data_IF_003513797200
#
_entry.id   IF_003513797200
#
_cell.length_a   1.000
_cell.length_b   1.000
_cell.length_c   1.000
_cell.angle_alpha   90.00
_cell.angle_beta   90.00
_cell.angle_gamma   90.00
#
_symmetry.space_group_name_H-M   'P 1'
#
loop_
_entity.id
_entity.type
_entity.pdbx_description
1 polymer ?
#
# COMPACT_ATOMS: atom_id res chain seq x y z
N UNK A 1 34.24 5.97 48.95
CA UNK A 1 32.93 7.31 48.65
C UNK A 1 33.75 8.14 48.29
N UNK A 2 34.25 8.90 46.87
CA UNK A 2 35.12 10.00 46.58
C UNK A 2 35.57 9.63 45.31
N UNK A 3 35.53 8.79 44.25
CA UNK A 3 35.78 8.65 43.04
C UNK A 3 34.96 8.30 42.09
N UNK A 4 33.42 8.77 41.91
CA UNK A 4 32.33 9.02 40.55
C UNK A 4 31.42 9.65 40.22
N UNK A 5 32.39 10.93 40.82
CA UNK A 5 31.61 12.19 40.16
C UNK A 5 32.34 13.30 39.24
N UNK A 6 33.24 12.55 38.42
CA UNK A 6 34.29 13.05 37.63
C UNK A 6 34.48 13.02 36.00
N UNK A 7 33.23 12.73 35.29
CA UNK A 7 33.25 11.91 33.95
C UNK A 7 31.52 12.48 33.68
N UNK A 8 30.93 13.12 33.99
CA UNK A 8 29.57 13.72 33.50
C UNK A 8 29.63 15.03 32.99
N UNK A 9 31.08 16.09 33.20
CA UNK A 9 31.16 16.97 33.30
C UNK A 9 31.73 17.07 31.33
N UNK A 10 32.05 16.92 30.89
CA UNK A 10 33.01 16.61 29.27
C UNK A 10 32.37 16.54 28.46
N UNK A 11 30.61 16.09 27.79
CA UNK A 11 30.38 16.30 26.84
C UNK A 11 29.36 17.51 26.73
N UNK A 12 29.62 17.70 27.09
CA UNK A 12 28.39 19.63 27.15
C UNK A 12 28.95 20.61 26.30
N UNK A 13 30.08 20.83 25.55
CA UNK A 13 30.84 21.94 25.53
C UNK A 13 31.56 21.76 24.11
N UNK A 14 30.92 20.98 22.64
CA UNK A 14 30.79 21.16 21.80
C UNK A 14 30.19 21.07 20.22
N UNK A 15 28.67 22.12 21.15
CA UNK A 15 27.57 22.42 20.02
C UNK A 15 27.85 23.97 20.19
N UNK A 16 29.10 24.93 20.62
CA UNK A 16 29.05 26.04 20.03
C UNK A 16 29.73 26.26 18.37
N UNK A 17 29.33 27.04 17.13
CA UNK A 17 30.50 27.42 16.55
C UNK A 17 30.80 26.74 14.88
N UNK A 18 29.58 26.62 14.37
CA UNK A 18 29.34 27.23 12.69
C UNK A 18 28.24 27.71 12.32
N UNK A 19 27.94 29.15 12.92
CA UNK A 19 27.13 30.03 11.86
C UNK A 19 27.99 30.25 10.43
N UNK A 20 27.38 29.42 9.74
CA UNK A 20 27.42 30.27 7.94
C UNK A 20 26.07 31.34 7.38
N UNK A 21 27.10 32.26 7.33
CA UNK A 21 26.26 33.10 6.66
C UNK A 21 25.95 32.84 5.49
N UNK A 22 24.45 32.51 5.18
CA UNK A 22 23.72 32.85 4.00
C UNK A 22 24.22 33.91 3.31
N UNK A 23 24.79 33.48 1.96
CA UNK A 23 25.30 34.52 1.05
C UNK A 23 23.69 35.08 0.35
N UNK A 24 22.98 36.28 0.13
CA UNK A 24 22.30 36.35 -0.49
C UNK A 24 22.19 36.14 -1.89
N UNK A 25 21.45 35.39 -2.46
CA UNK A 25 20.79 34.92 -3.56
C UNK A 25 20.55 36.47 -4.71
N UNK A 26 21.55 36.95 -5.54
CA UNK A 26 20.59 38.17 -6.55
C UNK A 26 19.68 37.57 -7.28
N UNK A 27 18.33 38.73 -6.94
CA UNK A 27 16.99 38.76 -7.62
C UNK A 27 17.40 38.65 -9.19
N UNK A 28 16.70 37.85 -9.71
CA UNK A 28 16.78 37.50 -11.40
C UNK A 28 15.78 38.36 -12.18
N UNK A 29 16.13 39.08 -12.71
CA UNK A 29 15.63 39.73 -13.80
C UNK A 29 14.58 39.02 -14.48
N UNK A 30 13.12 39.72 -14.84
CA UNK A 30 12.35 38.97 -15.45
C UNK A 30 12.78 39.17 -16.73
N UNK A 31 12.80 38.01 -17.72
CA UNK A 31 12.87 38.74 -19.38
C UNK A 31 11.50 38.52 -19.63
N UNK A 32 12.00 39.56 -20.69
CA UNK A 32 10.82 40.16 -21.78
C UNK A 32 9.52 39.32 -22.44
N UNK A 33 8.44 39.10 -21.42
CA UNK A 33 7.36 38.88 -22.44
C UNK A 33 7.26 38.56 -23.87
N UNK A 34 7.42 37.72 -24.87
CA UNK A 34 6.80 37.78 -25.92
C UNK A 34 5.39 37.67 -26.30
N UNK A 35 5.61 39.08 -27.02
CA UNK A 35 3.76 38.78 -27.87
C UNK A 35 3.39 38.02 -28.42
N UNK A 36 2.55 37.17 -28.46
CA UNK A 36 2.29 36.12 -29.63
C UNK A 36 0.79 36.67 -30.38
N UNK A 37 1.59 37.17 -31.42
CA UNK A 37 0.37 37.95 -32.34
C UNK A 37 -0.43 35.97 -32.66
N UNK A 38 -1.68 36.27 -32.57
CA UNK A 38 -2.82 35.13 -32.92
C UNK A 38 -2.57 35.57 -34.59
N UNK A 39 -2.78 34.53 -35.33
CA UNK A 39 -2.66 33.88 -36.36
C UNK A 39 -4.24 33.85 -36.61
N UNK A 40 -4.92 34.47 -37.48
CA UNK A 40 -6.85 33.99 -38.23
C UNK A 40 -6.78 32.67 -38.23
N UNK A 41 -7.86 32.24 -37.51
CA UNK A 41 -8.62 30.96 -38.13
C UNK A 41 -9.30 30.87 -39.83
N UNK A 42 -9.30 29.99 -40.23
CA UNK A 42 -9.61 30.41 -41.28
C UNK A 42 -11.43 30.33 -41.56
N UNK A 43 -12.05 30.61 -42.14
CA UNK A 43 -13.64 30.53 -41.92
C UNK A 43 -14.15 29.10 -43.25
N UNK A 44 -14.78 28.80 -42.16
CA UNK A 44 -15.58 27.64 -42.94
C UNK A 44 -16.39 28.16 -44.11
N UNK A 45 -15.93 27.33 -45.08
CA UNK A 45 -17.23 27.53 -45.96
C UNK A 45 -18.56 26.71 -46.03
N UNK A 46 -19.10 27.43 -46.56
CA UNK A 46 -20.77 26.29 -46.00
C UNK A 46 -20.76 25.17 -47.29
N UNK A 47 -21.03 24.30 -47.10
CA UNK A 47 -21.71 22.63 -47.22
C UNK A 47 -23.06 22.75 -48.24
N UNK A 48 -23.28 22.86 -49.21
CA UNK A 48 -24.54 22.99 -50.24
C UNK A 48 -25.70 21.73 -49.35
N UNK A 49 -26.83 22.36 -49.33
CA UNK A 49 -27.77 21.30 -48.30
C UNK A 49 -28.26 21.05 -49.74
N UNK A 50 -28.43 19.32 -49.64
CA UNK A 50 -29.05 18.45 -50.37
C UNK A 50 -30.10 18.47 -50.56
N UNK A 51 -30.93 18.42 -51.60
CA UNK A 51 -32.06 18.84 -52.35
C UNK A 51 -32.95 17.14 -52.10
N UNK A 52 -34.18 17.55 -52.01
CA UNK A 52 -34.81 15.66 -51.44
C UNK A 52 -35.30 15.23 -52.91
N UNK A 53 -35.07 14.09 -52.34
CA UNK A 53 -35.03 13.28 -54.14
C UNK A 53 -37.05 12.27 -53.20
N UNK A 54 -37.35 12.61 -53.96
CA UNK A 54 -39.15 11.94 -53.82
C UNK A 54 -39.05 10.74 -54.36
N UNK A 55 -38.74 9.67 -53.32
CA UNK A 55 -38.51 8.09 -53.06
C UNK A 55 -40.59 7.40 -53.60
N UNK A 56 -40.50 7.08 -54.81
CA UNK A 56 -42.22 6.47 -54.60
C UNK A 56 -42.02 5.32 -53.99
N UNK A 57 -42.82 5.09 -53.01
CA UNK A 57 -42.93 3.81 -52.06
C UNK A 57 -43.19 2.55 -53.42
N UNK A 58 -43.05 1.61 -53.37
CA UNK A 58 -43.38 0.58 -53.80
C UNK A 58 -44.23 -0.47 -52.59
N UNK A 59 -45.34 -0.92 -52.64
CA UNK A 59 -46.65 -1.53 -52.11
C UNK A 59 -46.07 -2.53 -51.08
N UNK A 60 -46.15 -2.67 -50.16
CA UNK A 60 -45.29 -3.15 -48.62
C UNK A 60 -46.22 -4.35 -48.51
N UNK A 61 -45.22 -5.44 -48.97
CA UNK A 61 -45.31 -6.84 -48.04
C UNK A 61 -46.02 -7.46 -46.64
N UNK A 62 -47.46 -8.01 -47.08
CA UNK A 62 -47.61 -7.83 -45.13
C UNK A 62 -46.54 -8.76 -44.51
N UNK A 63 -45.91 -8.48 -43.51
CA UNK A 63 -44.99 -9.20 -42.31
C UNK A 63 -45.72 -10.76 -42.12
N UNK A 64 -44.46 -11.84 -42.27
CA UNK A 64 -45.11 -13.00 -41.94
C UNK A 64 -44.79 -13.02 -40.63
N UNK A 65 -45.65 -13.33 -39.75
CA UNK A 65 -45.38 -13.46 -37.78
C UNK A 65 -44.33 -14.43 -37.56
N UNK A 66 -42.91 -13.52 -37.05
CA UNK A 66 -42.00 -14.01 -36.86
C UNK A 66 -42.28 -15.32 -35.82
N UNK A 67 -41.42 -16.38 -35.49
CA UNK A 67 -42.05 -17.19 -34.54
C UNK A 67 -41.80 -17.15 -33.10
N UNK A 68 -42.69 -16.74 -32.15
CA UNK A 68 -42.52 -16.30 -30.77
C UNK A 68 -40.99 -17.34 -30.24
N UNK A 69 -39.93 -16.64 -29.82
CA UNK A 69 -38.90 -17.41 -29.31
C UNK A 69 -39.10 -18.11 -28.01
N UNK A 70 -38.61 -19.61 -28.22
CA UNK A 70 -38.75 -20.73 -26.97
C UNK A 70 -37.67 -19.78 -25.67
N UNK A 71 -38.30 -20.12 -24.94
CA UNK A 71 -38.15 -19.47 -23.55
C UNK A 71 -36.47 -20.33 -23.37
N UNK A 72 -35.12 -19.51 -23.44
CA UNK A 72 -33.88 -19.97 -23.25
C UNK A 72 -34.12 -20.43 -21.76
N UNK A 73 -33.81 -21.98 -21.46
CA UNK A 73 -33.62 -22.45 -19.49
C UNK A 73 -32.79 -21.01 -19.29
N UNK A 74 -33.43 -20.32 -18.05
CA UNK A 74 -32.76 -20.05 -16.88
C UNK A 74 -32.02 -20.73 -16.58
N UNK A 75 -30.51 -20.58 -16.54
CA UNK A 75 -29.36 -20.87 -15.87
C UNK A 75 -29.66 -21.61 -14.63
N UNK A 76 -30.00 -22.12 -14.10
CA UNK A 76 -29.50 -22.84 -12.79
C UNK A 76 -28.71 -22.18 -12.03
N UNK A 77 -28.69 -21.47 -10.93
CA UNK A 77 -27.65 -20.77 -10.31
C UNK A 77 -27.26 -21.56 -9.91
N UNK A 78 -25.52 -21.63 -10.28
CA UNK A 78 -24.38 -22.52 -9.47
C UNK A 78 -24.79 -22.23 -8.19
N UNK A 79 -24.42 -23.60 -7.09
CA UNK A 79 -24.05 -23.00 -5.84
C UNK A 79 -23.06 -22.59 -5.75
N UNK A 80 -23.00 -21.18 -4.89
CA UNK A 80 -22.23 -20.53 -4.55
C UNK A 80 -21.12 -21.12 -3.36
N UNK A 81 -20.10 -21.36 -3.32
CA UNK A 81 -19.20 -21.94 -2.34
C UNK A 81 -19.53 -21.04 -1.40
N UNK A 82 -20.31 -21.33 0.35
CA UNK A 82 -19.86 -20.52 1.08
C UNK A 82 -18.53 -19.89 1.35
N UNK A 83 -18.48 -18.26 1.25
CA UNK A 83 -17.54 -17.95 1.82
C UNK A 83 -16.26 -18.13 2.69
N UNK A 84 -15.42 -18.26 2.46
CA UNK A 84 -14.42 -19.26 2.76
C UNK A 84 -13.19 -18.13 3.65
N UNK A 85 -12.79 -17.72 4.77
CA UNK A 85 -11.26 -17.43 5.26
C UNK A 85 -10.20 -17.87 4.85
N UNK A 86 -9.28 -16.52 4.45
CA UNK A 86 -8.64 -16.26 3.69
C UNK A 86 -7.38 -15.40 4.57
N UNK A 87 -6.10 -15.75 4.09
CA UNK A 87 -4.73 -15.23 5.26
C UNK A 87 -3.94 -14.30 3.99
N UNK A 88 -3.41 -13.22 4.62
CA UNK A 88 -2.02 -12.45 3.83
C UNK A 88 -1.04 -13.00 5.28
N UNK A 89 0.65 -13.38 4.55
CA UNK A 89 1.70 -13.09 5.55
C UNK A 89 1.77 -11.54 5.36
N UNK A 90 2.14 -10.99 6.25
CA UNK A 90 2.79 -9.23 6.62
C UNK A 90 3.96 -9.73 7.33
N UNK A 91 4.72 -9.35 6.44
CA UNK A 91 6.25 -9.08 6.87
C UNK A 91 7.09 -7.60 7.13
N UNK A 92 7.13 -7.42 8.61
CA UNK A 92 7.77 -5.87 8.23
C UNK A 92 9.14 -5.72 8.14
N UNK A 93 9.60 -4.70 8.36
CA UNK A 93 11.43 -4.56 8.47
C UNK A 93 11.99 -5.93 8.09
N UNK A 94 12.75 -5.81 7.15
CA UNK A 94 13.89 -7.08 6.94
C UNK A 94 15.12 -6.95 7.18
N UNK A 95 15.60 -5.54 6.75
CA UNK A 95 16.60 -5.03 6.12
C UNK A 95 18.03 -5.63 7.26
N UNK A 96 17.89 -5.69 8.44
CA UNK A 96 18.73 -6.24 9.37
C UNK A 96 19.20 -7.85 8.66
N UNK A 97 18.23 -8.56 8.05
CA UNK A 97 18.93 -9.86 7.24
C UNK A 97 19.61 -9.45 6.12
N UNK A 98 18.98 -8.30 5.24
CA UNK A 98 19.88 -8.23 4.34
C UNK A 98 20.60 -7.59 4.80
N UNK A 99 21.25 -7.27 6.20
CA UNK A 99 22.60 -6.77 6.37
C UNK A 99 23.34 -7.82 6.61
N UNK A 100 22.82 -8.12 7.88
CA UNK A 100 23.52 -9.04 9.08
C UNK A 100 23.71 -10.78 8.91
N UNK A 101 22.42 -11.10 8.53
CA UNK A 101 22.53 -12.60 8.48
C UNK A 101 20.70 -12.94 7.55
N UNK A 102 21.62 -13.21 5.95
CA UNK A 102 20.47 -13.30 4.96
C UNK A 102 20.15 -14.80 5.20
N UNK A 103 20.38 -15.33 5.94
CA UNK A 103 19.89 -17.28 6.03
C UNK A 103 18.34 -16.89 6.54
N UNK A 104 18.26 -15.75 7.31
CA UNK A 104 16.90 -15.51 7.75
C UNK A 104 16.06 -15.33 6.91
N UNK A 105 16.03 -14.93 5.25
CA UNK A 105 15.23 -14.64 4.34
C UNK A 105 14.85 -15.86 3.72
N UNK A 106 15.61 -17.08 4.14
CA UNK A 106 15.35 -18.81 3.45
C UNK A 106 14.37 -19.43 4.91
N UNK A 107 15.04 -18.89 6.07
CA UNK A 107 13.97 -19.27 6.96
C UNK A 107 12.63 -18.78 7.47
N UNK A 108 12.21 -17.69 6.74
CA UNK A 108 11.17 -16.87 6.68
C UNK A 108 10.14 -16.98 5.58
N UNK A 109 10.52 -17.56 4.17
CA UNK A 109 10.14 -17.95 3.05
C UNK A 109 9.73 -19.50 3.78
N UNK A 110 10.77 -20.15 4.23
CA UNK A 110 10.21 -21.47 4.70
C UNK A 110 8.94 -21.79 5.43
N UNK A 111 8.88 -20.75 6.91
CA UNK A 111 8.23 -20.58 7.45
C UNK A 111 6.43 -20.10 6.67
N UNK A 112 6.58 -18.88 6.18
CA UNK A 112 5.20 -19.07 5.24
C UNK A 112 5.08 -19.89 4.36
N UNK A 113 5.55 -20.48 3.54
CA UNK A 113 5.25 -21.50 2.87
C UNK A 113 4.53 -23.09 3.11
N UNK A 114 5.52 -23.39 4.83
CA UNK A 114 4.67 -23.94 6.00
C UNK A 114 3.39 -24.28 5.91
N UNK A 115 2.93 -23.01 5.99
CA UNK A 115 1.61 -22.49 6.44
C UNK A 115 0.79 -22.53 5.28
N UNK A 116 1.28 -22.24 4.22
CA UNK A 116 0.49 -21.63 2.74
C UNK A 116 -0.99 -22.41 3.02
N UNK A 117 -0.67 -23.83 2.98
CA UNK A 117 -2.11 -24.35 2.67
C UNK A 117 -2.82 -24.12 3.80
N UNK A 118 -2.84 -24.75 4.92
CA UNK A 118 -3.52 -24.51 6.16
C UNK A 118 -4.06 -22.84 6.49
N UNK A 119 -3.27 -21.99 6.61
CA UNK A 119 -3.84 -21.10 6.59
C UNK A 119 -4.62 -20.22 5.10
N UNK A 120 -4.58 -20.64 4.01
CA UNK A 120 -5.13 -20.49 2.87
C UNK A 120 -4.73 -19.27 2.91
N UNK A 121 -3.07 -19.25 2.94
CA UNK A 121 -2.31 -17.70 2.28
C UNK A 121 -2.07 -17.41 0.92
N UNK A 122 -2.66 -16.56 0.85
CA UNK A 122 -2.81 -15.77 -0.69
C UNK A 122 -1.66 -15.13 -1.22
N UNK A 123 -0.97 -14.69 -0.16
CA UNK A 123 -0.13 -13.31 -0.42
C UNK A 123 0.80 -13.19 0.55
N UNK A 124 2.01 -12.34 0.15
CA UNK A 124 3.00 -11.66 1.20
C UNK A 124 3.16 -9.98 1.24
N UNK A 125 2.34 -9.59 2.19
CA UNK A 125 2.76 -8.01 2.12
C UNK A 125 4.00 -7.53 3.14
N UNK A 126 4.60 -7.22 2.26
CA UNK A 126 5.93 -6.35 2.87
C UNK A 126 5.80 -4.53 3.20
N UNK A 127 5.64 -4.47 4.28
CA UNK A 127 5.45 -3.51 4.81
C UNK A 127 6.46 -2.14 4.50
N UNK A 128 7.93 -2.39 3.75
CA UNK A 128 9.13 -1.56 3.40
C UNK A 128 10.40 -1.78 4.50
N UNK A 129 11.41 -1.22 3.94
CA UNK A 129 12.71 -1.26 4.76
C UNK A 129 13.01 -2.89 4.01
N UNK A 130 12.92 -3.85 3.12
CA UNK A 130 13.42 -4.86 2.63
C UNK A 130 14.61 -4.65 2.64
N UNK A 131 15.80 -3.95 2.23
CA UNK A 131 17.32 -3.64 2.81
C UNK A 131 17.40 -2.28 3.45
N UNK A 132 18.57 -2.48 4.16
CA UNK A 132 19.47 -1.63 5.43
C UNK A 132 19.80 -0.39 3.84
N UNK A 133 20.33 -0.53 3.01
CA UNK A 133 20.93 0.45 2.04
C UNK A 133 20.56 0.27 0.56
N UNK A 134 19.31 0.68 -0.14
CA UNK A 134 19.04 0.43 -1.61
C UNK A 134 20.17 0.47 -2.65
N UNK A 135 21.42 0.98 -2.14
CA UNK A 135 22.22 1.59 -3.15
C UNK A 135 23.39 0.38 -2.93
N UNK A 136 23.41 -0.61 -2.35
CA UNK A 136 24.10 -1.66 -2.03
C UNK A 136 23.66 -3.09 -2.82
N UNK A 137 23.78 -3.37 -4.49
CA UNK A 137 23.59 -4.78 -4.59
C UNK A 137 23.57 -6.02 -3.94
N UNK A 138 24.69 -6.21 -3.39
CA UNK A 138 24.92 -7.26 -2.33
C UNK A 138 23.52 -7.37 -1.49
N UNK A 139 22.93 -6.17 -1.02
CA UNK A 139 21.74 -6.24 0.28
C UNK A 139 20.90 -6.71 -0.83
N UNK A 140 20.30 -6.27 -2.18
CA UNK A 140 19.19 -7.19 -2.97
C UNK A 140 19.44 -8.10 -3.30
N UNK A 141 20.68 -8.79 -3.16
CA UNK A 141 21.35 -10.34 -3.43
C UNK A 141 21.03 -10.96 -2.86
N UNK A 142 21.50 -10.21 -1.14
CA UNK A 142 21.07 -10.81 -0.44
C UNK A 142 19.38 -11.30 -0.22
N UNK A 143 18.59 -10.50 -0.49
CA UNK A 143 16.95 -10.58 -0.67
C UNK A 143 16.27 -11.21 -1.61
N UNK A 144 17.12 -11.17 -2.34
CA UNK A 144 16.08 -11.86 -3.99
C UNK A 144 15.99 -13.16 -3.32
N UNK A 145 16.68 -14.42 -2.61
CA UNK A 145 16.45 -15.37 -2.23
C UNK A 145 15.31 -15.69 -1.42
N UNK A 146 14.63 -14.55 -0.74
CA UNK A 146 13.32 -14.41 0.09
C UNK A 146 12.37 -14.80 -0.48
N UNK A 147 12.25 -14.25 -2.02
CA UNK A 147 11.51 -13.95 -3.19
C UNK A 147 11.26 -15.76 -3.91
N UNK A 148 12.92 -15.72 -4.44
CA UNK A 148 12.99 -16.68 -5.02
C UNK A 148 12.25 -18.42 -4.17
N UNK A 149 12.13 -18.95 -2.53
CA UNK A 149 12.12 -19.47 -2.19
C UNK A 149 10.46 -19.33 -1.75
N UNK A 150 10.12 -18.48 -2.02
CA UNK A 150 8.60 -18.48 -2.09
C UNK A 150 7.60 -19.14 -2.71
N UNK A 151 6.73 -19.94 -2.18
CA UNK A 151 5.58 -20.65 -3.16
C UNK A 151 5.03 -19.62 -4.33
N UNK A 152 5.55 -19.76 -5.44
CA UNK A 152 5.12 -19.69 -6.89
C UNK A 152 3.22 -18.84 -6.81
N UNK A 153 2.66 -19.80 -6.46
CA UNK A 153 1.51 -19.03 -6.27
C UNK A 153 1.47 -17.87 -5.13
N UNK A 154 2.26 -17.87 -4.20
CA UNK A 154 1.84 -16.16 -3.63
C UNK A 154 2.06 -14.98 -4.49
N UNK A 155 1.33 -14.22 -4.37
CA UNK A 155 1.67 -12.43 -5.11
C UNK A 155 2.14 -12.14 -4.19
N UNK A 156 3.80 -11.19 -4.36
CA UNK A 156 3.95 -10.09 -3.74
C UNK A 156 4.03 -8.65 -3.51
N UNK A 157 3.51 -7.93 -2.38
CA UNK A 157 2.85 -6.81 -2.64
C UNK A 157 4.05 -6.22 -1.76
N UNK A 158 4.82 -5.29 -2.21
CA UNK A 158 6.25 -4.88 -1.52
C UNK A 158 5.75 -3.04 -1.57
N UNK A 159 5.81 -2.23 -0.80
CA UNK A 159 6.20 -1.00 -0.90
C UNK A 159 7.74 -0.69 -0.20
N UNK A 160 8.21 0.49 -0.95
CA UNK A 160 9.65 1.06 -0.41
C UNK A 160 9.28 1.50 1.39
N UNK A 161 10.21 1.40 1.62
CA UNK A 161 10.60 2.40 3.29
C UNK A 161 11.54 3.08 2.68
N UNK A 162 12.25 3.45 4.00
CA UNK A 162 13.27 4.82 3.60
C UNK A 162 14.32 4.34 2.89
N UNK A 163 15.21 3.38 3.52
CA UNK A 163 16.36 2.49 3.56
C UNK A 163 16.41 1.83 2.30
N UNK A 164 15.06 1.24 1.65
CA UNK A 164 14.81 0.63 0.29
C UNK A 164 15.23 2.01 -0.99
N UNK A 165 14.86 3.07 -0.67
CA UNK A 165 14.93 4.14 -1.52
C UNK A 165 16.53 5.13 -1.46
N UNK A 166 17.42 4.92 0.05
CA UNK A 166 18.23 5.89 -0.05
C UNK A 166 17.83 6.88 0.99
N UNK A 167 19.06 7.48 1.76
CA UNK A 167 18.76 8.03 2.82
C UNK A 167 18.45 9.72 2.19
N UNK A 168 17.97 9.73 0.99
CA UNK A 168 17.60 11.06 0.84
C UNK A 168 16.73 10.75 -0.25
N UNK A 169 15.22 10.18 0.77
CA UNK A 169 13.55 10.65 0.69
C UNK A 169 13.21 11.00 -0.97
N UNK A 170 13.96 11.12 -2.27
CA UNK A 170 12.95 11.45 -3.18
C UNK A 170 13.73 10.37 -4.33
N UNK A 171 14.94 9.91 -3.87
CA UNK A 171 15.27 8.52 -4.86
C UNK A 171 15.12 7.09 -5.02
N UNK A 172 14.03 6.69 -5.60
CA UNK A 172 13.61 5.29 -5.90
C UNK A 172 14.62 4.67 -6.64
N UNK A 173 16.07 4.89 -7.03
CA UNK A 173 16.71 4.73 -8.09
C UNK A 173 16.87 3.15 -7.91
N UNK A 174 16.96 2.71 -6.35
CA UNK A 174 18.04 1.47 -6.36
C UNK A 174 16.24 0.24 -6.13
N UNK A 175 15.26 0.99 -5.80
CA UNK A 175 13.80 0.40 -5.74
C UNK A 175 12.83 0.00 -6.75
N UNK A 176 12.73 0.98 -7.59
CA UNK A 176 12.16 0.91 -9.18
C UNK A 176 12.54 0.00 -9.82
N UNK A 177 13.33 -0.22 -10.07
CA UNK A 177 14.86 -1.24 -10.66
C UNK A 177 14.29 -2.81 -10.35
N UNK A 178 13.44 -3.35 -9.09
CA UNK A 178 13.57 -4.48 -8.63
C UNK A 178 12.74 -4.98 -9.51
N UNK A 179 12.95 -6.46 -9.90
CA UNK A 179 12.30 -7.55 -10.74
C UNK A 179 10.40 -7.76 -10.45
N UNK A 180 10.33 -7.86 -8.79
CA UNK A 180 9.26 -7.93 -8.39
C UNK A 180 8.48 -6.79 -8.48
N UNK A 181 8.46 -5.80 -8.88
CA UNK A 181 7.68 -4.79 -9.10
C UNK A 181 7.23 -4.84 -11.05
N UNK A 182 8.06 -5.51 -11.78
CA UNK A 182 7.41 -5.33 -12.76
C UNK A 182 6.36 -6.91 -13.12
N UNK A 183 5.85 -7.44 -11.95
CA UNK A 183 4.93 -8.49 -11.99
C UNK A 183 3.67 -7.67 -12.31
N UNK A 184 3.42 -6.48 -11.61
CA UNK A 184 2.41 -5.58 -11.60
C UNK A 184 2.51 -4.64 -13.20
N UNK A 185 0.77 -4.99 -13.69
CA UNK A 185 0.16 -3.97 -14.68
C UNK A 185 0.60 -2.40 -14.45
N UNK A 186 0.93 -1.79 -15.72
CA UNK A 186 1.29 -0.65 -15.63
C UNK A 186 0.11 0.10 -15.35
N UNK A 187 -1.08 -0.04 -15.10
CA UNK A 187 -2.29 0.16 -14.59
C UNK A 187 -2.64 0.03 -12.77
N UNK A 188 -2.30 -1.13 -12.77
CA UNK A 188 -2.03 -1.12 -10.91
C UNK A 188 -0.63 -0.65 -10.35
N UNK A 189 0.25 0.19 -10.66
CA UNK A 189 1.73 0.91 -10.45
C UNK A 189 1.47 2.37 -10.82
N UNK A 190 1.75 3.28 -10.29
CA UNK A 190 1.88 4.85 -10.11
C UNK A 190 3.54 4.49 -10.45
N UNK A 191 4.02 5.57 -11.41
CA UNK A 191 5.47 5.74 -11.57
C UNK A 191 6.73 4.59 -11.09
N UNK A 192 6.30 3.69 -12.19
CA UNK A 192 7.28 2.63 -11.73
C UNK A 192 7.37 1.91 -10.52
N UNK A 193 5.59 1.91 -9.98
CA UNK A 193 5.81 1.32 -8.60
C UNK A 193 6.23 1.67 -7.02
N UNK A 194 5.95 3.22 -7.09
CA UNK A 194 5.89 4.28 -6.41
C UNK A 194 4.64 3.84 -5.28
N UNK A 195 3.68 3.38 -5.62
CA UNK A 195 2.31 3.54 -5.38
C UNK A 195 1.66 2.44 -6.27
N UNK A 196 1.28 0.93 -5.46
CA UNK A 196 0.83 0.10 -6.25
C UNK A 196 -0.23 -0.49 -5.78
N UNK A 197 -1.60 -0.93 -6.80
CA UNK A 197 -2.52 -1.07 -5.79
C UNK A 197 -2.71 -3.11 -6.17
N UNK A 198 -3.55 -3.52 -5.65
CA UNK A 198 -3.87 -5.05 -6.10
C UNK A 198 -5.67 -5.37 -5.58
N UNK A 199 -6.22 -5.77 -6.22
CA UNK A 199 -7.61 -6.15 -6.02
C UNK A 199 -7.53 -7.19 -5.31
N UNK A 200 -8.40 -8.11 -3.93
CA UNK A 200 -8.69 -9.11 -4.29
C UNK A 200 -9.61 -9.97 -3.65
N UNK A 201 -10.08 -10.75 -4.96
CA UNK A 201 -11.34 -11.02 -4.93
C UNK A 201 -11.70 -12.60 -4.39
N UNK A 202 -11.78 -12.60 -2.89
CA UNK A 202 -11.73 -14.25 -2.22
C UNK A 202 -13.11 -14.37 -1.43
N UNK A 203 -13.14 -15.52 -1.21
CA UNK A 203 -14.30 -15.56 0.23
C UNK A 203 -15.81 -14.98 -0.65
N UNK A 204 -16.17 -14.33 -1.97
CA UNK A 204 -16.90 -13.81 -2.34
C UNK A 204 -17.24 -12.04 -1.47
N UNK A 205 -15.72 -11.60 -1.33
CA UNK A 205 -15.68 -10.05 -1.05
C UNK A 205 -14.70 -9.48 -2.19
N UNK A 206 -14.54 -8.40 -2.29
CA UNK A 206 -13.26 -7.93 -3.39
C UNK A 206 -12.51 -6.57 -1.81
N UNK A 207 -11.68 -6.75 -1.77
CA UNK A 207 -10.84 -5.85 -1.09
C UNK A 207 -10.05 -5.05 -1.58
N UNK A 208 -9.34 -3.70 -1.79
CA UNK A 208 -8.23 -2.98 -2.12
C UNK A 208 -6.85 -3.18 -1.75
N UNK A 209 -6.06 -3.48 -1.94
CA UNK A 209 -4.59 -3.62 -1.27
C UNK A 209 -4.16 -2.45 -2.07
N UNK A 210 -3.29 -1.57 -1.15
CA UNK A 210 -3.39 -0.14 -1.64
C UNK A 210 -1.75 0.21 -0.92
N UNK A 211 -0.54 0.28 -1.69
CA UNK A 211 0.46 0.47 -1.17
C UNK A 211 1.45 1.50 -1.64
N UNK A 212 1.25 2.62 -0.31
CA UNK A 212 2.48 3.74 -0.39
C UNK A 212 3.68 3.96 -0.43
N UNK A 213 4.49 4.13 -1.06
CA UNK A 213 5.72 4.14 -0.87
C UNK A 213 6.25 5.39 -0.28
N UNK A 214 7.53 5.20 0.42
CA UNK A 214 8.47 6.24 1.73
C UNK A 214 8.00 7.75 1.29
N UNK A 215 7.27 8.67 1.80
CA UNK A 215 7.26 9.42 1.57
C UNK A 215 5.98 9.99 0.33
N UNK A 216 5.57 9.18 -0.68
CA UNK A 216 4.54 9.34 -1.84
C UNK A 216 3.35 9.63 -1.15
N UNK A 217 2.76 9.71 -0.35
CA UNK A 217 1.72 10.82 0.50
C UNK A 217 1.73 12.01 1.18
N UNK A 218 3.02 12.85 0.20
CA UNK A 218 3.36 14.00 0.22
C UNK A 218 3.23 14.51 -1.65
N UNK A 219 3.24 13.13 -2.24
CA UNK A 219 3.73 13.98 -3.37
C UNK A 219 2.03 13.98 -4.27
N UNK A 220 1.99 14.97 -4.41
CA UNK A 220 0.43 15.60 -5.63
C UNK A 220 0.18 14.50 -6.21
N UNK A 221 0.89 13.97 -7.38
CA UNK A 221 1.01 12.99 -8.80
C UNK A 221 0.48 11.57 -8.36
N UNK A 222 1.27 11.21 -7.44
CA UNK A 222 0.84 10.45 -6.31
C UNK A 222 -0.69 10.14 -5.82
N UNK A 223 -0.73 11.15 -4.79
CA UNK A 223 -2.20 11.11 -3.89
C UNK A 223 -3.30 11.39 -5.21
N UNK A 224 -3.29 12.17 -6.17
CA UNK A 224 -4.32 12.37 -7.54
C UNK A 224 -4.16 10.75 -8.36
N UNK A 225 -3.52 10.20 -8.46
CA UNK A 225 -3.46 8.48 -8.89
C UNK A 225 -4.12 7.54 -7.89
N UNK A 226 -3.36 8.22 -6.57
CA UNK A 226 -4.37 7.11 -5.44
C UNK A 226 -5.95 7.32 -5.56
N UNK A 227 -6.02 8.56 -5.10
CA UNK A 227 -7.50 9.03 -5.45
C UNK A 227 -8.44 8.58 -6.47
N UNK A 228 -7.62 8.99 -7.92
CA UNK A 228 -8.38 8.08 -8.72
C UNK A 228 -8.82 6.10 -8.83
N UNK A 229 -7.58 5.49 -8.19
CA UNK A 229 -7.79 4.41 -8.18
C UNK A 229 -9.10 3.96 -6.77
N UNK A 230 -8.87 4.54 -5.71
CA UNK A 230 -9.70 4.53 -4.57
C UNK A 230 -11.37 4.99 -5.01
N UNK A 231 -11.49 6.13 -6.15
CA UNK A 231 -12.85 6.37 -6.75
C UNK A 231 -13.26 5.03 -7.79
N UNK A 232 -12.34 4.84 -8.22
CA UNK A 232 -12.59 3.38 -9.31
C UNK A 232 -13.18 2.30 -8.55
N UNK A 233 -12.62 1.96 -7.10
CA UNK A 233 -12.72 1.03 -6.39
C UNK A 233 -13.57 1.45 -4.86
N UNK A 234 -14.51 2.30 -5.26
CA UNK A 234 -15.28 3.34 -3.94
C UNK A 234 -15.72 2.26 -3.17
N UNK A 235 -16.53 1.06 -3.68
CA UNK A 235 -17.54 -0.09 -3.24
C UNK A 235 -16.88 -1.12 -2.09
N UNK A 236 -15.23 -1.34 -2.21
CA UNK A 236 -14.32 -1.92 -1.96
C UNK A 236 -13.81 -1.19 -0.29
N UNK A 237 -13.37 -2.26 0.83
CA UNK A 237 -13.09 -1.96 1.63
C UNK A 237 -11.22 -1.69 1.37
N UNK A 238 -10.65 -0.53 1.77
CA UNK A 238 -9.36 -0.70 1.57
C UNK A 238 -8.47 -0.81 3.01
N UNK A 239 -7.54 -2.11 2.30
CA UNK A 239 -5.83 -2.09 3.09
C UNK A 239 -5.05 -1.10 2.89
N UNK A 240 -4.56 0.31 3.28
CA UNK A 240 -3.49 0.20 2.79
C UNK A 240 -2.44 0.18 3.72
N UNK A 241 -1.04 -0.49 3.12
CA UNK A 241 0.09 -1.10 3.24
C UNK A 241 1.36 0.91 3.22
N UNK A 242 1.64 0.98 4.18
CA UNK A 242 2.33 2.12 4.00
C UNK A 242 3.62 2.04 4.79
N UNK A 243 4.72 2.32 4.59
CA UNK A 243 6.18 2.05 5.84
C UNK A 243 6.50 2.75 6.95
N UNK A 244 6.23 4.28 6.85
CA UNK A 244 6.00 4.96 8.49
C UNK A 244 4.65 5.57 8.26
N UNK A 245 3.42 5.20 9.72
CA UNK A 245 2.77 6.13 10.69
C UNK A 245 3.02 6.45 11.21
N UNK A 246 2.40 4.65 12.11
CA UNK A 246 2.68 4.86 14.15
C UNK A 246 4.24 4.80 14.53
N UNK A 247 4.23 5.90 15.31
CA UNK A 247 5.28 6.41 15.81
C UNK A 247 5.81 5.73 17.08
N UNK A 248 4.48 5.32 18.05
CA UNK A 248 4.28 5.18 19.24
C UNK A 248 3.16 5.04 19.46
N UNK A 249 2.78 4.16 20.96
CA UNK A 249 1.61 3.89 21.35
C UNK A 249 0.64 5.14 20.95
N UNK A 250 0.79 6.43 21.05
CA UNK A 250 0.12 7.72 21.09
C UNK A 250 0.58 8.68 19.96
N UNK A 251 1.72 8.72 18.97
CA UNK A 251 2.48 9.22 18.31
C UNK A 251 2.19 8.93 16.86
N UNK A 252 1.88 9.96 16.01
CA UNK A 252 1.73 9.42 14.66
C UNK A 252 2.18 10.69 13.25
N UNK A 253 2.57 10.48 12.19
CA UNK A 253 2.52 10.94 10.92
C UNK A 253 1.05 11.78 11.12
N UNK A 254 0.77 13.13 11.30
CA UNK A 254 -0.23 13.64 10.89
C UNK A 254 -0.65 13.96 9.87
N UNK A 255 0.59 14.07 8.57
CA UNK A 255 0.28 13.89 7.47
C UNK A 255 -0.28 12.74 6.46
N UNK A 256 0.07 11.32 7.48
CA UNK A 256 -0.69 10.35 6.87
C UNK A 256 -2.10 10.45 7.59
N UNK A 257 -2.00 11.06 8.84
CA UNK A 257 -3.60 10.59 9.62
C UNK A 257 -4.61 11.24 8.75
N UNK A 258 -4.03 13.19 7.83
CA UNK A 258 -5.06 13.56 7.10
C UNK A 258 -5.47 13.14 6.04
N UNK A 259 -4.12 12.55 5.38
CA UNK A 259 -4.58 12.02 4.31
C UNK A 259 -5.67 10.81 4.13
N UNK A 260 -5.34 9.54 5.32
CA UNK A 260 -6.60 8.72 5.76
C UNK A 260 -7.69 8.90 6.11
N UNK A 261 -8.24 10.06 6.81
CA UNK A 261 -9.42 10.79 6.60
C UNK A 261 -9.73 11.37 5.87
N UNK A 262 -9.50 11.83 5.00
CA UNK A 262 -9.97 11.94 3.81
C UNK A 262 -10.46 11.59 2.66
N UNK A 263 -10.34 9.58 3.29
CA UNK A 263 -10.73 8.74 2.34
C UNK A 263 -11.16 7.54 2.90
N UNK A 264 -12.64 7.61 2.98
CA UNK A 264 -13.30 6.74 3.34
C UNK A 264 -13.52 5.43 3.41
N UNK A 265 -12.90 4.94 2.35
CA UNK A 265 -12.70 3.19 1.78
C UNK A 265 -11.55 2.78 2.86
N UNK A 266 -10.59 3.65 3.20
CA UNK A 266 -9.60 3.24 4.32
C UNK A 266 -9.82 2.82 5.30
N UNK A 267 -9.81 1.35 5.54
CA UNK A 267 -10.11 1.10 7.02
C UNK A 267 -9.08 -0.32 7.81
N UNK A 268 -8.01 -0.57 7.30
CA UNK A 268 -6.92 -1.00 7.85
C UNK A 268 -5.78 -0.20 7.44
N UNK A 269 -5.12 -0.26 8.15
CA UNK A 269 -3.39 0.51 7.74
C UNK A 269 -2.52 -0.33 7.98
N UNK A 270 -1.79 -1.06 7.55
CA UNK A 270 -0.22 -1.89 7.90
C UNK A 270 1.16 -0.61 7.30
N UNK A 271 1.78 -0.57 9.00
CA UNK A 271 3.09 -0.38 8.62
C UNK A 271 4.09 -0.87 9.51
N UNK A 272 5.73 -0.22 8.99
CA UNK A 272 6.89 -0.69 10.21
C UNK A 272 7.54 0.79 10.41
N UNK A 273 9.19 0.73 10.24
CA UNK A 273 9.56 1.89 10.63
C UNK A 273 9.94 2.29 12.21
N UNK A 274 8.94 2.09 12.78
CA UNK A 274 9.62 2.52 13.99
C UNK A 274 10.28 0.85 14.90
N UNK A 275 10.93 0.60 15.90
CA UNK A 275 10.65 -0.37 16.18
C UNK A 275 9.76 -0.62 17.51
N UNK A 276 9.18 -1.97 17.41
CA UNK A 276 8.28 -2.58 18.58
C UNK A 276 6.99 -2.84 17.49
N UNK A 277 6.23 -3.00 18.37
CA UNK A 277 4.36 -3.08 18.17
C UNK A 277 3.69 -2.04 18.73
N UNK A 278 2.60 -1.57 17.47
CA UNK A 278 1.54 -0.74 17.96
C UNK A 278 0.18 -0.84 17.66
N UNK A 279 -0.99 -0.31 18.04
CA UNK A 279 -2.40 -0.53 16.98
C UNK A 279 -2.86 0.94 17.64
N UNK A 280 -3.34 1.63 16.86
CA UNK A 280 -4.30 2.41 17.14
C UNK A 280 -5.06 2.45 16.17
N UNK A 281 -6.53 2.86 17.14
CA UNK A 281 -8.00 3.07 16.45
C UNK A 281 -8.45 4.53 16.43
N UNK A 282 -8.46 4.82 14.76
CA UNK A 282 -9.08 6.06 14.84
C UNK A 282 -10.19 5.87 14.15
N UNK A 283 -11.01 6.99 14.84
CA UNK A 283 -12.68 6.75 14.42
C UNK A 283 -13.21 8.38 13.59
N UNK A 284 -13.69 8.47 12.36
CA UNK A 284 -13.97 9.30 11.76
C UNK A 284 -15.13 9.66 11.58
N UNK A 285 -15.77 10.77 11.28
CA UNK A 285 -17.20 11.50 11.21
C UNK A 285 -17.11 12.09 9.83
N UNK A 286 -17.44 11.16 8.98
CA UNK A 286 -17.35 11.08 7.44
C UNK A 286 -17.88 12.31 6.52
N UNK A 287 -19.48 12.38 7.06
CA UNK A 287 -20.56 12.67 6.73
C UNK A 287 -20.52 14.58 7.28
N UNK A 288 -20.24 14.66 8.51
CA UNK A 288 -20.29 15.73 9.16
C UNK A 288 -21.32 15.91 10.05
N UNK A 289 -22.00 14.98 10.64
CA UNK A 289 -23.37 14.99 11.28
C UNK A 289 -23.00 15.26 12.85
N UNK A 290 -21.54 15.35 13.25
CA UNK A 290 -21.12 14.28 14.49
C UNK A 290 -21.09 13.37 15.21
N UNK A 291 -21.38 12.18 14.42
CA UNK A 291 -21.32 10.82 14.59
C UNK A 291 -20.06 10.33 14.14
N UNK A 292 -19.58 9.51 14.42
CA UNK A 292 -18.39 8.75 14.32
C UNK A 292 -18.55 7.13 13.60
N UNK A 293 -18.84 7.05 12.42
CA UNK A 293 -19.58 5.99 11.42
C UNK A 293 -18.09 5.24 11.07
N UNK A 294 -17.08 5.62 11.00
CA UNK A 294 -15.76 4.66 10.41
C UNK A 294 -14.97 4.76 11.55
N UNK A 295 -14.06 3.68 11.39
CA UNK A 295 -13.17 3.23 12.40
C UNK A 295 -11.98 2.80 11.31
N UNK A 296 -11.07 2.96 11.72
CA UNK A 296 -9.75 2.41 10.95
C UNK A 296 -8.79 1.82 12.42
N UNK A 297 -8.40 1.31 11.70
CA UNK A 297 -7.15 -0.01 12.70
C UNK A 297 -5.85 0.52 11.89
N UNK A 298 -4.82 1.12 12.77
CA UNK A 298 -3.90 0.94 12.43
C UNK A 298 -2.85 0.72 13.08
N UNK A 299 -2.09 -0.77 12.36
CA UNK A 299 -1.06 -1.54 13.00
C UNK A 299 0.36 -1.30 12.79
N UNK A 300 1.16 -1.30 13.72
CA UNK A 300 3.16 -1.00 13.05
C UNK A 300 3.30 -2.70 14.17
N UNK A 301 4.12 -2.85 12.87
CA UNK A 301 5.18 -4.21 13.33
C UNK A 301 6.85 -4.00 12.86
N UNK A 302 7.62 -3.97 13.44
CA UNK A 302 9.15 -4.05 13.45
C UNK A 302 9.65 -4.57 14.69
N UNK A 303 9.91 -5.55 15.11
CA UNK A 303 10.72 -6.55 15.80
C UNK A 303 12.43 -6.72 15.52
N UNK A 304 12.72 -6.06 14.58
CA UNK A 304 13.91 -6.43 13.96
C UNK A 304 15.26 -6.33 14.47
N UNK A 305 15.12 -5.63 15.62
CA UNK A 305 16.24 -5.94 16.84
C UNK A 305 15.97 -6.74 17.91
N UNK A 306 15.03 -7.11 17.91
CA UNK A 306 14.44 -8.32 18.79
C UNK A 306 14.84 -9.44 18.86
N UNK A 307 15.36 -9.51 20.20
CA UNK A 307 16.25 -11.37 19.73
C UNK A 307 15.90 -12.56 18.67
N UNK A 308 14.07 -12.27 18.74
CA UNK A 308 13.40 -12.99 18.18
C UNK A 308 13.13 -12.20 16.84
N UNK A 309 12.84 -12.30 15.43
CA UNK A 309 12.02 -11.53 14.55
C UNK A 309 10.55 -12.00 14.64
N UNK A 310 9.79 -11.42 13.95
CA UNK A 310 8.25 -11.75 14.24
C UNK A 310 7.84 -10.96 12.94
N UNK A 311 6.50 -12.50 12.44
CA UNK A 311 5.81 -11.20 11.00
C UNK A 311 4.74 -11.96 11.81
N UNK A 312 3.84 -11.65 11.08
CA UNK A 312 2.05 -11.93 10.99
C UNK A 312 1.36 -12.46 9.90
N UNK A 313 0.48 -12.80 10.08
CA UNK A 313 -0.62 -14.06 9.33
C UNK A 313 -1.96 -13.34 9.93
N UNK A 314 -1.98 -12.56 8.75
CA UNK A 314 -3.51 -11.84 9.08
C UNK A 314 -4.97 -12.46 8.21
N UNK A 315 -5.49 -13.03 9.00
CA UNK A 315 -6.35 -14.04 8.72
C UNK A 315 -8.16 -13.05 8.19
N UNK A 316 -8.51 -13.23 7.31
CA UNK A 316 -9.83 -12.40 6.77
C UNK A 316 -10.58 -13.35 6.81
N UNK A 317 -12.12 -12.93 7.82
CA UNK A 317 -13.26 -13.91 7.61
C UNK A 317 -14.48 -12.67 6.93
N UNK A 318 -14.89 -13.07 5.89
CA UNK A 318 -15.75 -12.89 5.16
C UNK A 318 -17.18 -12.93 5.22
N UNK A 319 -17.30 -13.79 6.17
CA UNK A 319 -18.65 -13.41 6.58
C UNK A 319 -19.18 -12.78 8.01
N UNK A 320 -17.64 -12.51 8.54
CA UNK A 320 -18.09 -11.52 9.98
C UNK A 320 -17.06 -10.33 9.90
N UNK A 321 -16.33 -10.13 8.95
CA UNK A 321 -15.65 -9.12 8.49
C UNK A 321 -14.83 -9.12 9.65
N UNK A 322 -14.20 -9.59 10.06
CA UNK A 322 -13.21 -9.66 11.18
C UNK A 322 -12.00 -10.09 10.25
N UNK A 323 -10.88 -9.67 11.23
CA UNK A 323 -9.65 -10.17 11.06
C UNK A 323 -8.45 -10.62 12.27
N UNK A 324 -8.41 -11.77 12.05
CA UNK A 324 -6.82 -12.12 13.02
C UNK A 324 -6.09 -12.04 12.85
N UNK A 325 -5.22 -11.61 13.89
CA UNK A 325 -3.61 -11.12 13.44
C UNK A 325 -3.27 -11.84 14.72
N UNK A 326 -2.35 -12.95 13.69
CA UNK A 326 -1.67 -14.10 14.46
C UNK A 326 0.10 -13.58 14.22
N UNK A 327 0.47 -13.47 15.79
CA UNK A 327 2.35 -12.96 15.73
C UNK A 327 2.76 -14.42 15.93
N UNK A 328 3.47 -14.29 14.99
CA UNK A 328 4.53 -15.53 14.78
C UNK A 328 5.98 -14.66 14.81
N UNK A 329 6.76 -15.34 15.24
CA UNK A 329 8.68 -15.39 15.49
C UNK A 329 9.19 -16.50 14.78
N UNK A 330 10.25 -15.87 13.87
CA UNK A 330 11.12 -16.96 12.74
C UNK A 330 11.08 -18.22 12.94
N UNK A 331 10.82 -19.00 13.89
CA UNK A 331 11.05 -20.18 14.26
C UNK A 331 9.80 -20.73 14.33
N UNK A 332 8.53 -19.70 13.99
CA UNK A 332 7.55 -20.56 13.58
C UNK A 332 6.46 -20.42 14.58
N UNK A 333 6.70 -20.18 16.07
CA UNK A 333 6.41 -20.60 17.21
C UNK A 333 5.59 -19.20 17.43
N UNK A 334 4.19 -19.18 18.18
CA UNK A 334 3.34 -18.05 18.71
C UNK A 334 4.51 -16.80 19.29
N UNK A 335 4.19 -15.52 18.73
CA UNK A 335 5.71 -14.43 19.58
C UNK A 335 4.20 -14.58 21.17
N UNK A 336 5.20 -14.59 21.82
CA UNK A 336 4.66 -13.91 23.27
C UNK A 336 4.20 -12.54 23.64
N UNK A 337 3.34 -12.30 24.63
CA UNK A 337 2.71 -11.24 24.74
C UNK A 337 4.25 -10.89 25.65
N UNK A 338 4.00 -9.22 25.86
CA UNK A 338 4.92 -9.05 26.29
C UNK A 338 4.22 -8.09 27.95
N UNK A 339 4.70 -8.46 28.90
CA UNK A 339 3.97 -7.49 29.79
C UNK A 339 3.92 -5.93 29.93
N UNK A 340 2.83 -5.63 30.71
CA UNK A 340 2.18 -3.84 30.07
C UNK A 340 2.14 -3.51 28.72
N UNK A 341 2.11 -4.40 27.74
CA UNK A 341 1.54 -4.11 26.31
C UNK A 341 0.30 -4.46 26.07
N UNK A 342 -0.49 -3.89 24.97
CA UNK A 342 -1.32 -4.73 24.23
C UNK A 342 -1.24 -6.18 23.98
N UNK A 343 -2.05 -7.16 23.82
CA UNK A 343 -1.69 -8.26 23.44
C UNK A 343 -1.19 -8.61 21.54
N UNK A 344 -0.23 -9.15 21.45
CA UNK A 344 0.71 -9.16 20.42
C UNK A 344 -0.42 -9.66 19.04
N UNK A 345 -0.81 -10.93 19.68
CA UNK A 345 -2.09 -11.56 18.68
C UNK A 345 -3.41 -11.23 19.41
N UNK A 346 -4.27 -10.76 18.14
CA UNK A 346 -5.72 -10.44 18.58
C UNK A 346 -6.55 -10.62 17.27
N UNK A 347 -8.12 -10.16 17.53
CA UNK A 347 -8.88 -10.23 16.59
C UNK A 347 -9.57 -8.69 16.52
N UNK A 348 -9.45 -7.89 15.39
CA UNK A 348 -10.41 -7.02 14.97
C UNK A 348 -11.83 -7.40 14.32
N UNK A 349 -12.79 -7.16 15.69
CA UNK A 349 -14.32 -6.98 14.83
C UNK A 349 -14.55 -5.71 13.63
N UNK A 350 -15.49 -6.09 12.66
CA UNK A 350 -15.70 -5.31 11.65
C UNK A 350 -14.62 -4.33 11.18
N UNK A 351 -13.64 -5.22 10.68
CA UNK A 351 -12.23 -4.97 10.46
C UNK A 351 -12.41 -4.01 8.73
N UNK A 352 -13.13 -4.86 7.87
CA UNK A 352 -13.44 -3.80 6.91
C UNK A 352 -15.06 -4.29 6.20
#
# INVERSE_FOLDING_TARGET
MKRVCLLMAALAALMVGCGRQLAEVPEATPAPTAVVTATPTPTATPTPTPTPVLVTMAPTSVPTPFPTPTPTPTATPTPTSAPTPFSLAWVPDTQHFAYFDPQKFLTLAERINERRESDNILGVIHSGDLVDNGFKSWQWDNFDPFLENLDPSLFFFPVAGNHDIGTQAQEYYAYLPRPFLKAYPDEQKYDGGKVIYRVLSEGGEDILLLGIGWNMWMDRGAMRWTDEVLAAHQDMPCILVIHGFLLSETGYYQSVEQMIAARPTIRLVLCGHMDGYYTHVFTYDDDGDGVKERTVTAMMLNMQRAQDYAFRILTFDPLSHAVTVNTLLLDGSPAPDYPNREPISFTIENAY
#
